data_IF_460250262290
#
_entry.id   IF_460250262290
#
_cell.length_a   1.000
_cell.length_b   1.000
_cell.length_c   1.000
_cell.angle_alpha   90.00
_cell.angle_beta   90.00
_cell.angle_gamma   90.00
#
_symmetry.space_group_name_H-M   'P 1'
#
loop_
_entity.id
_entity.type
_entity.pdbx_description
1 polymer ?
#
# COMPACT_ATOMS: atom_id res chain seq x y z
N UNK A 1 -11.96 -16.38 -13.36
CA UNK A 1 -11.97 -16.23 -11.50
C UNK A 1 -12.37 -14.95 -11.02
N UNK A 2 -13.15 -14.47 -10.18
CA UNK A 2 -12.97 -13.74 -9.74
C UNK A 2 -12.04 -13.14 -8.26
N UNK A 3 -10.99 -12.23 -8.38
CA UNK A 3 -10.00 -12.74 -7.29
C UNK A 3 -10.37 -12.46 -6.16
N UNK A 4 -10.32 -13.27 -5.02
CA UNK A 4 -10.37 -13.16 -3.64
C UNK A 4 -10.06 -11.88 -3.01
N UNK A 5 -11.38 -11.29 -2.22
CA UNK A 5 -11.20 -9.88 -2.03
C UNK A 5 -11.22 -9.74 -0.36
N UNK A 6 -10.07 -9.04 0.09
CA UNK A 6 -9.54 -8.41 1.68
C UNK A 6 -10.33 -7.28 2.26
N UNK A 7 -11.12 -7.39 3.21
CA UNK A 7 -11.72 -6.15 3.98
C UNK A 7 -10.90 -5.51 5.13
N UNK A 8 -10.30 -4.47 5.63
CA UNK A 8 -10.01 -4.05 6.46
C UNK A 8 -10.88 -2.78 6.99
N UNK A 9 -11.32 -2.38 8.75
CA UNK A 9 -12.27 -1.61 8.13
C UNK A 9 -12.12 -0.89 10.00
N UNK A 10 -12.65 -0.05 10.30
CA UNK A 10 -12.13 0.71 11.45
C UNK A 10 -13.30 2.30 11.27
N UNK A 11 -14.55 2.13 11.96
CA UNK A 11 -15.01 3.60 12.24
C UNK A 11 -15.42 3.38 10.99
N UNK A 12 -15.49 4.70 10.40
CA UNK A 12 -16.15 5.42 9.08
C UNK A 12 -14.66 4.88 7.65
N UNK A 13 -13.22 4.63 8.57
CA UNK A 13 -12.89 3.93 6.89
C UNK A 13 -12.44 2.50 7.05
N UNK A 14 -12.43 2.27 5.87
CA UNK A 14 -12.00 0.83 5.47
C UNK A 14 -10.75 1.16 3.82
N UNK A 15 -10.69 -0.77 3.82
CA UNK A 15 -10.13 -0.48 2.78
C UNK A 15 -10.18 -2.18 2.11
N UNK A 16 -10.56 -2.14 0.93
CA UNK A 16 -10.74 -3.61 0.37
C UNK A 16 -9.30 -3.45 -1.03
N UNK A 17 -8.85 -4.75 -0.72
CA UNK A 17 -7.75 -5.05 -1.48
C UNK A 17 -7.47 -6.44 -1.78
N UNK A 18 -6.88 -6.73 -3.06
CA UNK A 18 -6.73 -8.20 -3.06
C UNK A 18 -5.80 -9.07 -2.27
N UNK A 19 -5.50 -10.51 -2.52
CA UNK A 19 -5.01 -11.64 -1.73
C UNK A 19 -3.62 -10.97 -1.37
N UNK A 20 -3.02 -9.79 -2.02
CA UNK A 20 -1.79 -9.72 -1.70
C UNK A 20 -1.65 -7.92 -0.66
N UNK A 21 -2.61 -8.01 -0.62
CA UNK A 21 -2.71 -6.46 -0.21
C UNK A 21 -2.48 -5.45 -0.79
N UNK A 22 -2.55 -5.73 -1.92
CA UNK A 22 -2.86 -4.86 -3.43
C UNK A 22 -3.77 -4.25 -3.83
N UNK A 23 -3.58 -2.15 -3.81
CA UNK A 23 -4.92 -1.62 -4.21
C UNK A 23 -4.76 -1.11 -5.65
N UNK A 24 -5.59 -1.40 -6.12
CA UNK A 24 -5.64 -1.35 -7.98
C UNK A 24 -7.14 -1.50 -8.29
N UNK A 25 -7.54 0.14 -8.99
CA UNK A 25 -8.90 0.33 -8.73
C UNK A 25 -9.52 -0.60 -10.30
N UNK A 26 -10.71 -1.46 -9.94
CA UNK A 26 -11.25 -2.47 -10.76
C UNK A 26 -12.72 -1.41 -11.38
N UNK A 27 -13.25 -1.61 -12.03
CA UNK A 27 -14.50 -0.84 -12.90
C UNK A 27 -16.10 -1.17 -12.13
N UNK A 28 -15.68 -3.09 -11.56
CA UNK A 28 -16.62 -3.39 -10.94
C UNK A 28 -17.08 -3.64 -9.57
N UNK A 29 -15.62 -3.39 -8.65
CA UNK A 29 -15.06 -3.60 -7.80
C UNK A 29 -14.90 -2.10 -6.72
N UNK A 30 -15.10 -1.95 -5.70
CA UNK A 30 -14.88 -0.79 -4.65
C UNK A 30 -14.01 -0.67 -3.94
N UNK A 31 -12.57 -1.22 -4.84
CA UNK A 31 -11.39 -1.23 -4.47
C UNK A 31 -10.72 -0.07 -4.36
N UNK A 32 -10.18 0.15 -2.99
CA UNK A 32 -10.16 1.34 -2.71
C UNK A 32 -9.38 1.30 -0.98
N UNK A 33 -8.86 2.47 -0.56
CA UNK A 33 -8.91 2.51 0.68
C UNK A 33 -9.74 4.17 0.93
N UNK A 34 -10.88 4.39 1.79
CA UNK A 34 -11.87 5.19 1.70
C UNK A 34 -12.07 5.52 3.19
N UNK A 35 -12.42 6.99 3.33
CA UNK A 35 -12.72 7.43 4.59
C UNK A 35 -13.62 8.52 4.45
N UNK A 36 -14.74 8.62 5.08
CA UNK A 36 -15.80 9.11 5.22
C UNK A 36 -16.72 9.62 3.37
N UNK A 37 -16.57 8.19 2.96
CA UNK A 37 -16.83 7.96 1.59
C UNK A 37 -16.23 8.16 0.47
N UNK A 38 -15.34 9.23 0.83
CA UNK A 38 -14.16 9.34 -0.18
C UNK A 38 -12.69 8.22 -0.80
N UNK A 39 -12.41 7.66 -1.99
CA UNK A 39 -11.35 6.71 -2.07
C UNK A 39 -10.14 8.12 -1.86
N UNK A 40 -9.30 7.39 -0.41
CA UNK A 40 -7.52 8.18 -0.42
C UNK A 40 -6.81 7.51 -0.82
N UNK A 41 -7.02 6.04 -1.33
CA UNK A 41 -6.31 5.30 -2.21
C UNK A 41 -6.33 4.88 -3.08
N UNK A 42 -6.59 4.88 -4.32
CA UNK A 42 -6.79 4.45 -5.94
C UNK A 42 -6.11 3.49 -6.19
N UNK A 43 -4.95 3.53 -5.89
CA UNK A 43 -3.56 2.47 -5.83
C UNK A 43 -2.72 2.33 -4.80
N UNK A 44 -2.09 1.03 -4.51
CA UNK A 44 -1.28 0.99 -3.48
C UNK A 44 -0.99 -0.64 -3.90
N UNK A 45 0.48 -0.67 -4.36
CA UNK A 45 1.09 -1.76 -4.98
C UNK A 45 2.55 -1.90 -4.44
N UNK A 46 2.91 -3.07 -3.92
CA UNK A 46 4.26 -3.33 -3.50
C UNK A 46 4.65 -3.93 -4.36
N UNK A 47 6.13 -3.68 -4.68
CA UNK A 47 6.73 -5.06 -5.45
C UNK A 47 8.55 -4.79 -4.67
N UNK A 48 9.54 -5.56 -5.50
CA UNK A 48 10.54 -6.25 -5.03
C UNK A 48 11.04 -6.51 -6.68
N UNK A 49 12.14 -5.60 -6.48
CA UNK A 49 13.04 -5.81 -8.19
C UNK A 49 12.05 -5.53 -9.06
N UNK A 50 10.96 -4.94 -8.75
CA UNK A 50 9.98 -4.26 -10.16
C UNK A 50 9.35 -5.35 -10.16
N UNK A 51 8.97 -6.72 -9.33
CA UNK A 51 8.37 -7.67 -9.97
C UNK A 51 6.79 -7.72 -8.72
N UNK A 52 5.63 -8.12 -9.09
CA UNK A 52 4.76 -7.78 -7.91
C UNK A 52 4.39 -9.33 -7.40
N UNK A 53 4.33 -9.41 -6.04
CA UNK A 53 4.71 -10.69 -5.15
C UNK A 53 3.44 -11.48 -5.81
N UNK A 54 3.59 -12.84 -4.89
CA UNK A 54 2.34 -13.38 -4.45
C UNK A 54 2.27 -14.18 -3.21
N UNK A 55 1.00 -14.33 -3.10
CA UNK A 55 0.24 -14.87 -1.26
C UNK A 55 0.68 -16.42 -1.59
N UNK A 56 1.57 -16.43 -0.05
CA UNK A 56 1.44 -17.76 0.31
C UNK A 56 0.42 -18.30 1.62
N UNK A 57 0.35 -17.36 2.34
CA UNK A 57 -1.02 -17.19 3.16
C UNK A 57 -1.21 -15.53 3.86
N UNK A 58 -2.75 -15.44 3.95
CA UNK A 58 -2.76 -14.19 5.23
C UNK A 58 -3.20 -14.70 6.51
N UNK A 59 -3.30 -14.00 6.91
CA UNK A 59 -3.80 -14.24 8.89
C UNK A 59 -4.71 -13.01 9.22
N UNK A 60 -5.96 -13.12 9.15
CA UNK A 60 -6.90 -12.01 9.52
C UNK A 60 -7.20 -12.32 11.23
N UNK A 61 -5.93 -11.16 11.33
CA UNK A 61 -5.84 -10.85 13.30
C UNK A 61 -7.30 -10.44 14.02
N UNK A 62 -8.20 -9.50 13.25
CA UNK A 62 -8.79 -8.82 13.31
C UNK A 62 -9.61 -7.95 12.31
N UNK A 63 -10.89 -7.64 12.19
CA UNK A 63 -11.64 -7.18 11.43
C UNK A 63 -10.51 -5.69 11.04
N UNK A 64 -10.29 -5.19 11.89
CA UNK A 64 -9.16 -3.75 11.80
C UNK A 64 -7.59 -4.27 11.18
N UNK A 65 -7.07 -5.43 11.04
CA UNK A 65 -5.75 -6.00 11.22
C UNK A 65 -5.33 -7.19 10.72
N UNK A 66 -4.83 -7.14 9.24
CA UNK A 66 -4.40 -8.62 8.52
C UNK A 66 -3.27 -8.27 8.30
N UNK A 67 -2.30 -9.58 8.21
CA UNK A 67 -0.97 -9.92 7.81
C UNK A 67 -1.12 -10.73 6.45
N UNK A 68 -0.58 -10.07 5.41
CA UNK A 68 0.00 -10.76 4.14
C UNK A 68 1.25 -11.65 4.43
N UNK A 69 1.40 -12.96 3.82
CA UNK A 69 2.44 -13.57 3.75
C UNK A 69 3.06 -13.70 2.57
N UNK A 70 4.26 -12.95 1.35
CA UNK A 70 4.48 -12.80 0.32
C UNK A 70 6.03 -12.99 -0.12
N UNK A 71 5.97 -13.72 -1.18
CA UNK A 71 6.99 -14.42 -1.98
C UNK A 71 7.03 -13.59 -3.19
N UNK A 72 8.52 -13.34 -3.95
CA UNK A 72 8.45 -12.60 -5.52
C UNK A 72 8.55 -14.24 -6.27
N UNK A 73 8.20 -13.86 -7.66
CA UNK A 73 8.51 -15.00 -8.46
C UNK A 73 6.54 -16.01 -8.38
N UNK A 74 5.93 -16.71 -9.17
CA UNK A 74 5.15 -17.35 -9.16
C UNK A 74 5.38 -18.75 -7.44
N UNK A 75 3.98 -18.27 -7.21
CA UNK A 75 3.32 -19.45 -6.26
C UNK A 75 3.21 -20.77 -6.38
N UNK A 76 4.20 -21.55 -7.05
CA UNK A 76 4.64 -23.28 -6.83
C UNK A 76 4.74 -23.81 -5.51
N UNK A 77 4.10 -25.01 -5.54
CA UNK A 77 4.34 -25.79 -4.32
C UNK A 77 5.76 -25.51 -3.54
N UNK A 78 6.64 -25.63 -4.27
CA UNK A 78 7.97 -25.19 -4.01
C UNK A 78 8.92 -23.99 -3.79
N UNK A 79 8.06 -23.11 -3.16
CA UNK A 79 8.72 -21.31 -3.10
C UNK A 79 9.98 -21.92 -2.22
N UNK A 80 11.08 -21.65 -2.47
CA UNK A 80 12.64 -21.61 -2.29
C UNK A 80 12.86 -20.49 -2.13
N UNK A 81 12.11 -19.39 -1.72
CA UNK A 81 12.39 -18.01 -1.81
C UNK A 81 13.42 -17.60 -0.62
N UNK A 82 14.94 -16.93 -1.16
CA UNK A 82 15.81 -16.50 -0.54
C UNK A 82 15.37 -15.31 0.06
N UNK A 83 14.00 -14.58 0.03
CA UNK A 83 13.45 -13.97 0.31
C UNK A 83 11.86 -13.86 0.44
N UNK A 84 11.28 -13.33 1.38
CA UNK A 84 10.17 -13.42 1.88
C UNK A 84 9.47 -11.96 2.39
N UNK A 85 8.19 -11.62 2.12
CA UNK A 85 7.76 -10.56 2.69
C UNK A 85 6.18 -10.48 3.32
N UNK A 86 6.40 -9.33 4.39
CA UNK A 86 5.35 -9.78 5.48
C UNK A 86 4.62 -7.94 5.18
N UNK A 87 3.40 -8.10 5.07
CA UNK A 87 2.72 -6.75 5.28
C UNK A 87 2.21 -6.93 5.83
N UNK A 88 2.00 -6.22 7.23
CA UNK A 88 1.19 -6.05 8.59
C UNK A 88 0.33 -4.96 8.30
N UNK A 89 -0.89 -4.63 7.33
CA UNK A 89 -1.87 -3.63 7.80
C UNK A 89 -2.88 -2.83 9.22
N UNK A 90 -2.62 -2.41 9.24
CA UNK A 90 -4.31 -2.16 10.34
C UNK A 90 -4.53 -0.30 9.99
N UNK A 91 -5.95 -0.57 10.31
CA UNK A 91 -6.69 0.67 9.95
C UNK A 91 -7.25 1.35 12.07
N UNK A 92 -6.44 2.22 11.85
CA UNK A 92 -7.11 3.06 13.18
C UNK A 92 -7.61 4.30 12.90
N UNK A 93 -7.32 5.53 13.09
CA UNK A 93 -7.40 6.70 12.51
C UNK A 93 -6.87 7.23 11.71
N UNK A 94 -5.71 6.55 11.06
CA UNK A 94 -5.28 6.07 9.50
C UNK A 94 -5.25 4.53 9.15
N UNK A 95 -4.36 4.77 7.85
CA UNK A 95 -4.11 3.63 7.24
C UNK A 95 -2.45 3.22 7.56
N UNK A 96 -2.43 2.38 8.53
CA UNK A 96 -0.52 2.08 8.73
C UNK A 96 -0.74 0.80 7.72
N UNK A 97 0.60 0.56 7.50
CA UNK A 97 1.29 -0.72 6.31
C UNK A 97 3.00 -0.85 7.28
N UNK A 98 3.02 -1.51 8.12
CA UNK A 98 4.31 -2.25 8.01
C UNK A 98 4.91 -3.44 7.05
N UNK A 99 6.28 -2.86 6.56
CA UNK A 99 6.88 -3.95 5.33
C UNK A 99 8.01 -4.58 6.44
N UNK A 100 7.98 -5.83 6.38
CA UNK A 100 9.03 -6.69 6.44
C UNK A 100 9.44 -7.21 5.70
N UNK A 101 11.02 -7.31 5.34
CA UNK A 101 11.77 -7.54 4.24
C UNK A 101 12.82 -9.20 5.15
N UNK A 102 12.65 -10.07 4.72
CA UNK A 102 13.14 -11.35 5.05
C UNK A 102 14.48 -12.36 4.51
N UNK A 103 15.16 -12.03 4.32
CA UNK A 103 16.53 -12.94 3.53
C UNK A 103 17.04 -13.56 4.30
N UNK A 104 16.57 -15.17 3.82
CA UNK A 104 16.36 -16.50 4.20
C UNK A 104 17.50 -17.16 3.53
N UNK A 105 18.21 -16.37 2.83
CA UNK A 105 19.70 -16.99 2.40
C UNK A 105 21.15 -16.72 3.22
N UNK A 106 21.92 -17.69 2.93
CA UNK A 106 23.37 -17.61 3.73
C UNK A 106 24.14 -16.45 3.08
N UNK A 107 23.79 -15.60 2.65
CA UNK A 107 24.71 -14.37 1.45
C UNK A 107 23.88 -13.00 1.95
N UNK A 108 24.51 -12.09 1.96
CA UNK A 108 23.90 -10.82 1.90
C UNK A 108 23.35 -10.44 0.80
N UNK A 109 21.67 -10.05 0.85
CA UNK A 109 20.75 -9.59 -0.53
C UNK A 109 20.53 -8.36 -0.79
N UNK A 110 20.65 -7.80 -1.76
CA UNK A 110 20.05 -6.40 -2.13
C UNK A 110 18.58 -6.07 -2.49
N UNK A 111 17.76 -5.44 -2.37
CA UNK A 111 16.57 -5.61 -2.71
C UNK A 111 16.17 -4.02 -3.50
N UNK A 112 14.95 -3.78 -4.51
CA UNK A 112 14.39 -2.35 -4.92
C UNK A 112 13.07 -2.73 -3.88
N UNK A 113 12.54 -2.08 -3.19
CA UNK A 113 11.52 -2.08 -2.53
C UNK A 113 10.42 -1.02 -3.06
N UNK A 114 9.68 -1.09 -3.88
CA UNK A 114 8.85 -0.18 -4.34
C UNK A 114 7.28 -0.06 -4.02
N UNK A 115 6.66 0.87 -3.08
CA UNK A 115 5.57 1.14 -2.85
C UNK A 115 4.62 1.92 -4.01
N UNK A 116 4.00 1.56 -5.37
CA UNK A 116 3.16 2.55 -5.91
C UNK A 116 2.03 2.92 -5.18
N UNK A 117 1.99 5.10 -5.50
CA UNK A 117 0.52 5.13 -4.62
C UNK A 117 -0.03 6.04 -5.64
N UNK A 118 -1.23 6.05 -5.53
CA UNK A 118 -1.83 6.70 -6.29
C UNK A 118 -3.51 6.99 -5.44
N UNK A 119 -4.02 8.04 -5.51
CA UNK A 119 -5.46 9.01 -5.03
C UNK A 119 -5.90 9.40 -5.99
N UNK A 120 -7.56 9.41 -6.39
CA UNK A 120 -8.56 10.04 -7.34
C UNK A 120 -9.75 10.54 -6.52
N UNK A 121 -9.57 10.57 -5.14
CA UNK A 121 -10.37 11.33 -4.49
C UNK A 121 -12.05 10.83 -4.55
N UNK A 122 -12.26 9.76 -5.54
CA UNK A 122 -13.26 9.69 -6.17
C UNK A 122 -14.49 8.91 -4.79
N UNK A 123 -15.91 9.44 -4.87
CA UNK A 123 -17.06 9.35 -3.69
C UNK A 123 -17.39 8.08 -4.03
N UNK A 124 -17.73 7.28 -2.92
CA UNK A 124 -18.34 5.45 -3.29
C UNK A 124 -19.54 5.69 -4.38
N UNK A 125 -20.06 6.66 -4.26
CA UNK A 125 -21.40 6.84 -5.71
C UNK A 125 -21.15 6.81 -7.18
N UNK A 126 -19.57 6.58 -6.81
CA UNK A 126 -19.25 7.16 -8.35
C UNK A 126 -18.21 6.41 -8.68
N UNK A 127 -17.57 5.34 -8.24
CA UNK A 127 -16.67 4.26 -8.23
C UNK A 127 -17.03 3.20 -9.39
N UNK A 128 -18.15 3.29 -9.88
CA UNK A 128 -18.19 2.39 -10.85
C UNK A 128 -17.95 3.56 -12.56
N UNK A 129 -18.14 4.80 -12.29
CA UNK A 129 -17.71 6.09 -13.35
C UNK A 129 -16.96 7.22 -12.53
N UNK A 130 -15.82 7.05 -12.12
CA UNK A 130 -15.52 7.85 -11.66
C UNK A 130 -15.13 9.28 -12.40
N UNK A 131 -15.67 10.58 -12.01
CA UNK A 131 -14.96 11.63 -12.41
C UNK A 131 -13.82 11.83 -12.21
N UNK A 132 -13.09 12.25 -13.16
CA UNK A 132 -11.31 12.51 -13.69
C UNK A 132 -11.36 14.09 -12.53
N UNK A 133 -10.50 13.65 -11.89
CA UNK A 133 -9.64 14.90 -11.04
C UNK A 133 -8.61 14.93 -11.23
N UNK A 134 -8.43 16.61 -11.25
CA UNK A 134 -6.94 16.98 -11.28
C UNK A 134 -6.24 16.67 -9.87
N UNK A 135 -5.50 15.87 -9.70
CA UNK A 135 -4.59 15.21 -8.18
C UNK A 135 -3.11 16.07 -8.71
N UNK A 136 -2.91 17.44 -7.60
CA UNK A 136 -1.21 17.36 -7.21
C UNK A 136 -0.75 16.61 -6.68
N UNK A 137 0.66 16.56 -7.03
CA UNK A 137 1.18 15.72 -6.52
C UNK A 137 2.71 16.44 -6.08
N UNK A 138 2.99 15.97 -4.58
CA UNK A 138 4.49 16.41 -4.25
C UNK A 138 5.01 15.32 -3.79
N UNK A 139 5.98 15.31 -4.25
CA UNK A 139 7.12 14.18 -3.55
C UNK A 139 8.27 14.86 -2.45
N UNK A 140 8.46 14.41 -1.54
CA UNK A 140 9.58 14.96 -0.82
C UNK A 140 10.21 14.15 -0.11
N UNK A 141 11.59 13.93 -0.60
CA UNK A 141 12.31 12.87 0.00
C UNK A 141 13.08 13.16 0.97
N UNK A 142 13.54 14.64 1.29
CA UNK A 142 13.83 14.90 2.65
C UNK A 142 13.02 14.73 3.63
N UNK A 143 11.58 14.83 3.44
CA UNK A 143 10.32 14.49 4.37
C UNK A 143 10.29 13.18 4.63
N UNK A 144 10.81 12.06 3.63
CA UNK A 144 10.10 11.18 3.60
C UNK A 144 8.55 11.24 3.45
N UNK A 145 8.08 11.95 2.31
CA UNK A 145 6.52 12.23 2.37
C UNK A 145 6.45 11.91 0.89
N UNK A 146 5.02 11.64 0.28
CA UNK A 146 4.15 11.89 -0.73
C UNK A 146 3.38 12.44 -0.45
N UNK A 147 2.44 13.44 -0.83
CA UNK A 147 1.17 14.12 -0.64
C UNK A 147 0.79 14.19 -2.03
N UNK A 148 -0.45 13.63 -2.01
CA UNK A 148 -1.64 13.83 -3.22
C UNK A 148 -2.96 14.88 -2.78
N UNK A 149 -2.98 15.98 -3.40
CA UNK A 149 -4.19 16.53 -3.26
C UNK A 149 -5.17 16.66 -4.40
N UNK A 150 -6.68 16.49 -3.65
CA UNK A 150 -7.57 17.23 -5.26
C UNK A 150 -8.03 18.38 -4.02
N UNK A 151 -8.19 19.45 -5.27
CA UNK A 151 -9.00 20.94 -4.19
C UNK A 151 -10.25 21.28 -5.20
N UNK A 152 -11.48 21.95 -5.23
CA UNK A 152 -12.64 22.27 -5.38
C UNK A 152 -13.01 23.51 -4.78
N UNK A 153 -13.01 24.47 -4.85
CA UNK A 153 -13.19 25.45 -4.28
C UNK A 153 -12.69 25.40 -2.31
N UNK A 154 -13.74 25.36 -1.54
CA UNK A 154 -13.56 25.11 -0.24
C UNK A 154 -13.56 23.56 -0.02
N UNK A 155 -13.46 23.19 -1.06
CA UNK A 155 -13.36 21.36 -0.46
C UNK A 155 -12.39 20.92 -1.20
N UNK A 156 -11.46 20.21 -0.40
CA UNK A 156 -9.73 19.89 -0.43
C UNK A 156 -9.98 18.04 0.25
N UNK A 157 -9.38 17.39 -0.81
CA UNK A 157 -9.04 16.37 0.45
C UNK A 157 -7.17 16.41 -0.19
N UNK A 158 -6.46 15.41 0.89
CA UNK A 158 -5.52 15.27 0.54
C UNK A 158 -4.86 13.63 1.37
N UNK A 159 -4.21 13.01 0.92
CA UNK A 159 -3.57 11.72 1.16
C UNK A 159 -1.86 12.15 1.35
N UNK A 160 -1.71 11.73 2.64
CA UNK A 160 0.06 12.20 3.00
C UNK A 160 0.37 10.73 3.13
N UNK A 161 1.16 10.38 2.31
CA UNK A 161 2.09 8.85 3.18
C UNK A 161 3.36 9.65 3.31
N UNK A 162 3.45 8.84 4.81
CA UNK A 162 4.91 9.05 5.48
C UNK A 162 6.00 7.69 5.64
N UNK A 163 7.29 7.42 5.86
CA UNK A 163 7.63 6.17 6.11
C UNK A 163 8.58 6.49 7.15
N UNK A 164 8.95 5.42 8.34
CA UNK A 164 9.79 5.48 9.23
C UNK A 164 11.26 5.26 8.67
N UNK A 165 11.41 4.06 7.60
CA UNK A 165 12.74 4.41 7.46
C UNK A 165 13.14 5.40 6.05
N UNK A 166 14.33 5.96 5.72
CA UNK A 166 15.32 6.83 4.43
C UNK A 166 14.82 6.40 3.28
N UNK A 167 13.88 7.02 2.40
CA UNK A 167 13.27 6.31 1.37
C UNK A 167 13.51 7.69 0.16
N UNK A 168 13.65 7.30 -0.72
CA UNK A 168 13.73 8.05 -2.54
C UNK A 168 12.02 8.50 -2.67
N UNK A 169 11.84 9.56 -2.63
CA UNK A 169 10.37 9.94 -3.15
C UNK A 169 9.85 10.25 -4.60
N UNK A 170 9.34 10.21 -5.67
CA UNK A 170 8.81 10.65 -6.74
C UNK A 170 7.48 10.55 -6.56
N UNK A 171 6.68 11.18 -7.62
CA UNK A 171 5.39 11.07 -8.34
C UNK A 171 4.71 10.15 -8.20
N UNK A 172 5.27 8.73 -8.26
CA UNK A 172 4.53 8.31 -8.20
C UNK A 172 4.34 6.64 -7.03
N UNK A 173 5.43 7.61 -5.92
CA UNK A 173 5.64 6.65 -4.83
C UNK A 173 6.69 6.80 -4.23
N UNK A 174 7.19 5.62 -3.59
CA UNK A 174 8.15 5.63 -2.27
C UNK A 174 8.98 4.48 -2.82
N UNK A 175 10.40 4.70 -3.00
CA UNK A 175 11.35 3.26 -3.53
C UNK A 175 12.18 3.56 -2.63
N UNK A 176 12.49 2.13 -1.82
CA UNK A 176 13.35 1.73 -0.94
C UNK A 176 14.77 0.97 -1.98
N UNK A 177 16.19 1.01 -1.55
CA UNK A 177 17.25 0.37 -1.44
C UNK A 177 17.94 -0.31 -0.68
N UNK A 178 17.82 -1.76 -0.22
CA UNK A 178 17.89 -1.88 1.03
C UNK A 178 19.07 -3.18 0.72
N UNK A 179 20.02 -3.56 1.82
CA UNK A 179 20.75 -4.36 1.64
C UNK A 179 20.56 -5.10 3.23
N UNK A 180 20.29 -6.64 3.54
CA UNK A 180 20.15 -7.35 4.26
C UNK A 180 20.94 -8.07 4.31
N UNK A 181 21.61 -8.30 5.87
CA UNK A 181 22.35 -9.65 5.87
C UNK A 181 21.92 -11.10 6.08
N UNK A 182 22.97 -11.66 5.76
CA UNK A 182 22.17 -13.20 6.01
C UNK A 182 21.38 -13.38 7.14
N UNK A 183 20.27 -14.07 6.97
CA UNK A 183 19.21 -14.34 7.89
C UNK A 183 18.16 -13.33 8.55
N UNK A 184 18.91 -12.28 7.83
CA UNK A 184 18.59 -11.03 8.40
C UNK A 184 17.28 -10.49 7.77
N UNK A 185 16.49 -9.35 8.52
CA UNK A 185 15.51 -8.47 8.35
C UNK A 185 15.83 -7.18 7.89
N UNK A 186 14.78 -6.16 7.28
CA UNK A 186 14.96 -5.10 7.35
C UNK A 186 13.10 -4.73 7.39
N UNK A 187 12.78 -3.73 7.89
CA UNK A 187 11.36 -3.30 8.81
C UNK A 187 11.49 -1.58 8.22
N UNK A 188 10.47 -1.53 7.70
CA UNK A 188 9.81 0.16 7.97
C UNK A 188 8.75 0.04 8.47
N UNK A 189 7.77 1.45 8.90
CA UNK A 189 6.34 2.01 8.85
C UNK A 189 5.84 2.80 7.96
N UNK A 190 4.75 2.45 6.76
CA UNK A 190 4.23 2.91 5.89
C UNK A 190 3.08 3.92 6.82
N UNK A 191 2.60 5.13 6.56
CA UNK A 191 1.77 5.74 7.52
C UNK A 191 0.81 6.66 6.06
N UNK A 192 -0.62 6.43 6.54
CA UNK A 192 -1.09 7.16 5.01
C UNK A 192 -2.18 8.12 6.12
N UNK A 193 -2.23 8.83 5.94
CA UNK A 193 -3.10 10.28 6.76
C UNK A 193 -4.12 10.83 5.68
N UNK A 194 -4.95 10.91 6.16
CA UNK A 194 -6.53 11.52 5.52
C UNK A 194 -6.41 13.13 5.80
N UNK A 195 -6.78 13.88 4.95
CA UNK A 195 -7.12 15.05 5.77
C UNK A 195 -8.84 15.62 4.48
N UNK A 196 -9.48 15.82 5.10
CA UNK A 196 -10.57 16.58 4.66
C UNK A 196 -11.00 18.22 5.33
N UNK A 197 -10.87 19.29 4.08
CA UNK A 197 -11.03 20.53 4.12
C UNK A 197 -12.37 20.73 3.43
N UNK A 198 -13.31 21.80 4.02
CA UNK A 198 -14.43 21.86 3.25
C UNK A 198 -16.02 22.17 4.37
#
# INVERSE_FOLDING_TARGET
>A
MRQERVYVTSGNAFAICDAQGDIVVDPHDPIGYFSFDTRFLSHWVLKVDGERLNSLSRDDMSYFETRFFLVPGAASHYVDADVSLIRHRSLDEAFNERLIVLNHSAQPAEFTIRVDVGSDFADTAEIQQPRPRRVSVVADSARRQLRLRYARERFVRQTIVTSTAPVEVDEGGLTYRIRIEPEGEWVTDLHVATLIEG
#
